data_IF_518405712126
#
_entry.id   IF_518405712126
#
_cell.length_a   1.000
_cell.length_b   1.000
_cell.length_c   1.000
_cell.angle_alpha   90.00
_cell.angle_beta   90.00
_cell.angle_gamma   90.00
#
_symmetry.space_group_name_H-M   'P 1'
#
loop_
_entity.id
_entity.type
_entity.pdbx_description
1 polymer ?
#
# COMPACT_ATOMS: atom_id res chain seq x y z
N UNK A 1 -5.94 -12.07 -5.57
CA UNK A 1 -5.11 -11.09 -4.12
C UNK A 1 -5.69 -9.41 -4.38
N UNK A 2 -6.29 -8.74 -4.16
CA UNK A 2 -6.99 -7.08 -3.99
C UNK A 2 -5.60 -6.53 -2.99
N UNK A 3 -4.81 -5.40 -3.59
CA UNK A 3 -4.16 -4.42 -3.11
C UNK A 3 -4.58 -3.29 -3.47
N UNK A 4 -4.70 -2.77 -2.16
CA UNK A 4 -5.65 -1.30 -2.08
C UNK A 4 -4.73 -0.23 -1.73
N UNK A 5 -4.60 0.77 -2.67
CA UNK A 5 -3.90 1.99 -2.46
C UNK A 5 -4.77 3.24 -1.98
N UNK A 6 -4.97 3.63 -0.36
CA UNK A 6 -5.40 4.85 0.11
C UNK A 6 -6.04 6.12 -0.05
N UNK A 7 -5.98 6.66 0.18
CA UNK A 7 -6.34 8.16 -0.90
C UNK A 7 -5.67 8.52 -0.76
N UNK A 8 -4.66 8.74 0.16
CA UNK A 8 -3.29 9.80 0.23
C UNK A 8 -2.55 9.65 -1.00
N UNK A 9 -2.53 8.70 -2.15
CA UNK A 9 -2.00 8.06 -3.23
C UNK A 9 -2.71 9.11 -4.27
N UNK A 10 -2.07 9.49 -5.54
CA UNK A 10 -2.62 9.84 -6.68
C UNK A 10 -3.02 8.68 -7.04
N UNK A 11 -4.54 8.96 -7.73
CA UNK A 11 -5.32 7.99 -8.45
C UNK A 11 -4.21 7.58 -9.69
N UNK A 12 -3.64 8.87 -10.45
CA UNK A 12 -3.19 8.82 -11.88
C UNK A 12 -2.01 7.74 -11.47
N UNK A 13 -1.49 7.40 -10.30
CA UNK A 13 -0.23 6.36 -9.96
C UNK A 13 -1.29 5.41 -9.98
N UNK A 14 -1.95 4.88 -9.02
CA UNK A 14 -2.48 3.86 -8.64
C UNK A 14 -3.22 3.07 -10.42
N UNK A 15 -3.96 3.77 -11.05
CA UNK A 15 -4.31 3.44 -12.32
C UNK A 15 -3.26 2.89 -12.82
N UNK A 16 -2.13 3.63 -13.54
CA UNK A 16 -1.41 3.00 -14.02
C UNK A 16 -0.37 2.05 -13.41
N UNK A 17 -0.24 1.54 -12.43
CA UNK A 17 0.24 0.53 -11.67
C UNK A 17 -0.88 -0.70 -11.94
N UNK A 18 -2.28 -0.44 -11.63
CA UNK A 18 -3.25 -1.48 -12.61
C UNK A 18 -3.13 -1.78 -13.64
N UNK A 19 -2.73 -0.96 -14.98
CA UNK A 19 -2.90 -0.96 -16.33
C UNK A 19 -1.24 -2.39 -16.24
N UNK A 20 -0.10 -1.55 -15.65
CA UNK A 20 0.98 -2.57 -15.28
C UNK A 20 0.74 -3.90 -14.69
N UNK A 21 -0.06 -4.14 -14.11
CA UNK A 21 -0.36 -5.60 -13.34
C UNK A 21 -1.41 -6.24 -14.13
N UNK A 22 -2.57 -5.31 -14.99
CA UNK A 22 -2.82 -6.23 -15.77
C UNK A 22 -2.49 -6.95 -16.99
N UNK A 23 -1.23 -6.08 -17.09
CA UNK A 23 -0.50 -6.94 -18.18
C UNK A 23 0.47 -8.48 -17.64
N UNK A 24 0.10 -8.47 -16.45
CA UNK A 24 0.46 -9.53 -15.84
C UNK A 24 -1.00 -10.70 -15.07
N UNK A 25 -1.49 -10.95 -16.04
CA UNK A 25 -3.05 -11.55 -15.23
C UNK A 25 -2.80 -13.32 -14.39
N UNK A 26 -1.79 -13.85 -15.22
CA UNK A 26 -1.80 -14.79 -14.25
C UNK A 26 -0.83 -14.85 -13.02
N UNK A 27 -0.87 -13.54 -12.10
CA UNK A 27 -0.32 -13.59 -10.28
C UNK A 27 -1.75 -13.13 -9.89
N UNK A 28 -2.87 -13.03 -10.79
CA UNK A 28 -4.33 -13.36 -9.73
C UNK A 28 -4.15 -11.69 -8.58
N UNK A 29 -3.50 -10.52 -9.03
CA UNK A 29 -3.36 -9.51 -8.47
C UNK A 29 -4.39 -8.17 -8.96
N UNK A 30 -5.20 -7.85 -8.47
CA UNK A 30 -5.65 -6.45 -9.21
C UNK A 30 -5.24 -5.23 -7.89
N UNK A 31 -4.80 -4.33 -9.04
CA UNK A 31 -4.32 -3.15 -8.15
C UNK A 31 -5.88 -2.15 -7.88
N UNK A 32 -6.60 -1.41 -6.79
CA UNK A 32 -7.72 -0.43 -6.94
C UNK A 32 -7.13 0.86 -5.74
N UNK A 33 -7.70 1.33 -6.20
CA UNK A 33 -7.72 2.84 -5.34
C UNK A 33 -8.77 2.50 -4.77
N UNK A 34 -8.77 2.96 -3.24
CA UNK A 34 -9.58 2.64 -2.19
C UNK A 34 -11.03 3.53 -2.44
N UNK A 35 -10.71 4.62 -2.73
CA UNK A 35 -11.83 5.51 -3.46
C UNK A 35 -12.75 4.95 -4.51
N UNK A 36 -12.16 4.11 -5.44
CA UNK A 36 -13.24 3.86 -6.79
C UNK A 36 -13.73 2.52 -6.05
N UNK A 37 -13.55 1.75 -5.59
CA UNK A 37 -14.26 0.52 -4.62
C UNK A 37 -15.25 1.00 -4.00
N UNK A 38 -15.48 1.99 -3.09
CA UNK A 38 -16.00 2.04 -1.79
C UNK A 38 -16.42 3.42 -1.75
N UNK A 39 -15.94 4.46 -2.43
CA UNK A 39 -15.98 5.95 -1.91
C UNK A 39 -15.17 6.58 -0.93
N UNK A 40 -15.15 7.96 -1.11
CA UNK A 40 -14.44 8.58 0.04
C UNK A 40 -14.87 7.98 1.59
N UNK A 41 -13.89 8.09 2.13
CA UNK A 41 -14.56 7.62 3.87
C UNK A 41 -15.06 6.08 4.17
N UNK A 42 -14.62 5.12 3.09
CA UNK A 42 -14.87 3.63 3.57
C UNK A 42 -14.64 3.04 4.94
N UNK A 43 -15.45 2.16 5.27
CA UNK A 43 -15.15 1.75 6.38
C UNK A 43 -14.17 0.46 6.14
N UNK A 44 -13.17 0.21 6.85
CA UNK A 44 -11.66 -0.54 6.58
C UNK A 44 -11.80 -2.22 6.91
N UNK A 45 -12.93 -2.48 6.93
CA UNK A 45 -13.58 -3.62 7.52
C UNK A 45 -13.40 -4.94 6.11
N UNK A 46 -13.21 -4.65 4.84
CA UNK A 46 -13.67 -5.67 3.86
C UNK A 46 -11.62 -5.81 2.87
N UNK A 47 -10.65 -4.80 3.43
CA UNK A 47 -9.83 -4.54 2.40
C UNK A 47 -8.94 -5.89 3.25
N UNK A 48 -7.99 -6.49 2.08
CA UNK A 48 -7.22 -7.64 2.40
C UNK A 48 -6.05 -7.03 2.27
N UNK A 49 -5.47 -6.27 1.49
CA UNK A 49 -4.04 -5.60 1.88
C UNK A 49 -4.13 -4.02 1.19
N UNK A 50 -3.68 -3.18 2.15
CA UNK A 50 -3.06 -1.65 1.99
C UNK A 50 -2.43 -1.00 1.70
N UNK A 51 -1.90 -0.44 1.10
CA UNK A 51 -0.92 0.52 1.16
C UNK A 51 -0.97 2.09 1.16
N UNK A 52 -0.49 2.74 2.02
CA UNK A 52 -1.02 4.10 2.69
C UNK A 52 0.79 4.84 3.12
N UNK A 53 0.00 6.20 3.13
CA UNK A 53 1.06 7.26 3.22
C UNK A 53 1.08 7.66 4.77
N UNK A 54 0.00 7.71 4.97
CA UNK A 54 -0.37 7.65 6.23
C UNK A 54 0.92 7.28 7.69
N UNK A 55 1.73 8.00 7.77
CA UNK A 55 3.26 7.91 9.15
C UNK A 55 2.35 8.47 9.86
N UNK A 56 1.29 9.13 10.85
CA UNK A 56 1.42 9.68 12.14
C UNK A 56 1.34 8.59 13.18
N UNK A 57 2.43 8.29 13.68
CA UNK A 57 2.75 7.49 15.11
C UNK A 57 1.50 6.88 16.40
N UNK A 58 0.90 8.34 16.09
CA UNK A 58 -0.34 7.35 17.05
C UNK A 58 -1.34 6.68 16.53
N UNK A 59 -2.33 7.44 14.90
CA UNK A 59 -2.43 6.76 14.27
C UNK A 59 -2.08 5.28 13.82
N UNK A 60 -0.65 5.11 13.40
CA UNK A 60 -0.16 4.01 13.05
C UNK A 60 -0.36 2.78 13.77
N UNK A 61 -0.24 3.33 15.17
CA UNK A 61 -0.60 2.63 16.41
C UNK A 61 -1.92 1.77 16.54
N UNK A 62 -2.93 2.43 16.53
CA UNK A 62 -4.43 2.29 16.13
C UNK A 62 -4.59 1.80 14.67
N UNK A 63 -4.29 1.99 13.42
CA UNK A 63 -4.62 1.54 12.54
C UNK A 63 -3.71 0.67 12.36
N UNK A 64 -2.66 -0.10 13.40
CA UNK A 64 -2.43 -0.97 13.04
C UNK A 64 -2.95 -2.20 14.09
N UNK A 65 -3.87 -1.77 15.03
CA UNK A 65 -4.44 -2.64 15.58
C UNK A 65 -5.53 -2.97 15.41
N UNK A 66 -6.09 -2.11 14.38
CA UNK A 66 -7.16 -2.15 13.52
C UNK A 66 -6.95 -3.27 12.55
N UNK A 67 -5.99 -3.02 12.00
CA UNK A 67 -5.51 -4.22 10.60
C UNK A 67 -5.24 -5.51 11.65
N UNK A 68 -4.53 -5.59 12.71
CA UNK A 68 -5.03 -6.70 13.53
C UNK A 68 -5.82 -7.53 13.48
N UNK A 69 -7.09 -6.80 14.06
CA UNK A 69 -8.30 -7.64 14.52
C UNK A 69 -9.04 -7.52 12.73
N UNK A 70 -8.95 -7.08 11.83
CA UNK A 70 -9.92 -7.02 10.38
C UNK A 70 -8.72 -8.43 9.85
N UNK A 71 -7.81 -8.73 10.29
CA UNK A 71 -6.41 -9.93 9.77
C UNK A 71 -6.46 -9.09 8.13
N UNK A 72 -5.73 -7.48 7.97
CA UNK A 72 -5.35 -7.11 7.08
C UNK A 72 -3.88 -7.13 6.50
N UNK A 73 -3.32 -6.80 5.86
CA UNK A 73 -1.71 -6.84 5.52
C UNK A 73 -1.91 -5.14 5.03
N UNK A 74 -0.50 -4.55 5.55
CA UNK A 74 -0.11 -2.99 5.69
C UNK A 74 1.03 -2.79 5.01
N UNK A 75 1.13 -1.64 4.15
CA UNK A 75 2.41 -1.18 3.95
C UNK A 75 2.27 0.24 4.01
N UNK A 76 3.33 0.57 4.93
CA UNK A 76 3.68 1.76 5.06
C UNK A 76 4.73 2.71 4.57
N UNK A 77 4.52 3.38 3.32
CA UNK A 77 5.05 4.20 2.89
C UNK A 77 5.45 5.53 3.20
N UNK A 78 6.80 5.97 3.73
CA UNK A 78 7.58 6.78 4.70
C UNK A 78 7.94 8.33 3.87
N UNK A 79 7.02 9.34 3.36
CA UNK A 79 7.93 10.27 3.30
C UNK A 79 9.08 10.48 3.83
N UNK A 80 10.05 10.90 3.01
CA UNK A 80 11.15 11.80 3.66
C UNK A 80 11.14 12.86 4.13
N UNK A 81 11.71 13.20 5.02
CA UNK A 81 11.49 14.90 5.83
C UNK A 81 11.06 16.00 5.16
N UNK A 82 11.42 15.85 3.87
CA UNK A 82 11.09 17.15 2.82
C UNK A 82 10.00 17.00 2.34
N UNK A 83 9.19 16.01 2.15
CA UNK A 83 7.65 15.69 1.37
C UNK A 83 8.41 14.99 0.65
N UNK A 84 7.22 13.90 -0.47
CA UNK A 84 7.38 13.79 -1.81
C UNK A 84 7.09 14.64 -2.48
N UNK A 85 7.95 14.63 -3.82
CA UNK A 85 8.17 14.99 -5.32
C UNK A 85 7.23 13.91 -6.03
N UNK A 86 5.81 13.91 -6.70
CA UNK A 86 5.44 13.14 -7.24
C UNK A 86 6.29 11.96 -8.60
N UNK A 87 7.23 12.57 -8.80
CA UNK A 87 8.17 11.06 -9.18
C UNK A 87 9.00 10.34 -8.45
N UNK A 88 9.22 10.78 -7.56
CA UNK A 88 9.73 10.21 -6.68
C UNK A 88 8.48 9.14 -5.47
N UNK A 89 7.86 9.15 -5.73
CA UNK A 89 6.74 7.89 -5.45
C UNK A 89 6.20 7.01 -6.60
N UNK A 90 6.41 7.92 -7.72
CA UNK A 90 6.40 7.10 -9.16
C UNK A 90 7.39 6.20 -8.68
N UNK A 91 8.75 6.84 -8.71
CA UNK A 91 9.82 5.64 -8.54
C UNK A 91 9.46 4.43 -7.53
N UNK A 92 9.96 5.18 -6.14
CA UNK A 92 9.36 3.80 -5.04
C UNK A 92 8.30 3.00 -5.32
N UNK A 93 7.32 3.57 -5.69
CA UNK A 93 6.10 2.42 -6.00
C UNK A 93 6.42 1.25 -6.81
N UNK A 94 7.23 2.10 -7.88
CA UNK A 94 7.69 0.67 -9.28
C UNK A 94 8.81 0.12 -9.03
N UNK A 95 9.82 0.84 -8.15
CA UNK A 95 11.02 0.03 -8.39
C UNK A 95 10.52 -0.85 -6.74
N UNK A 96 9.56 -0.79 -6.19
CA UNK A 96 9.79 -1.76 -4.80
C UNK A 96 8.10 -2.87 -5.38
N UNK A 97 7.43 -2.89 -6.34
CA UNK A 97 6.61 -3.43 -6.42
C UNK A 97 6.61 -5.42 -6.53
N UNK A 98 7.47 -5.31 -7.19
CA UNK A 98 7.75 -6.83 -7.14
C UNK A 98 8.47 -7.73 -5.74
N UNK A 99 8.99 -6.53 -4.85
CA UNK A 99 9.46 -6.62 -3.48
C UNK A 99 8.06 -6.61 -2.50
N UNK A 100 6.70 -5.88 -2.52
CA UNK A 100 5.46 -5.60 -2.38
C UNK A 100 4.61 -7.23 -2.52
N UNK A 101 4.60 -7.17 -3.83
CA UNK A 101 4.06 -8.50 -4.30
C UNK A 101 4.40 -9.58 -3.35
N UNK A 102 5.94 -9.81 -3.50
CA UNK A 102 6.02 -11.21 -2.53
C UNK A 102 5.74 -10.85 -1.11
N UNK A 103 6.29 -9.95 -1.04
CA UNK A 103 5.54 -9.83 0.89
C UNK A 103 4.02 -10.10 1.22
N UNK A 104 3.30 -9.15 0.04
CA UNK A 104 1.51 -9.44 0.25
C UNK A 104 1.03 -11.21 0.20
N UNK A 105 2.16 -12.28 -0.21
CA UNK A 105 2.05 -13.64 -0.12
C UNK A 105 1.72 -14.25 1.37
N UNK A 106 2.62 -13.40 2.45
CA UNK A 106 2.66 -13.69 3.47
C UNK A 106 1.19 -13.78 4.28
N UNK A 107 1.18 -15.15 5.42
CA UNK A 107 0.00 -14.96 6.48
C UNK A 107 -0.64 -13.48 7.14
N UNK A 108 -1.70 -12.96 6.98
CA UNK A 108 -2.16 -12.02 7.30
C UNK A 108 -2.76 -12.25 9.05
N UNK A 109 -2.66 -11.04 9.84
CA UNK A 109 -2.16 -9.94 9.20
C UNK A 109 -0.52 -9.72 9.25
N UNK A 110 0.07 -8.99 8.64
CA UNK A 110 1.16 -7.96 8.69
C UNK A 110 1.36 -7.05 8.31
N UNK A 111 2.88 -6.17 8.95
CA UNK A 111 3.15 -4.68 8.54
C UNK A 111 4.69 -4.62 8.02
N UNK A 112 4.47 -3.85 7.09
CA UNK A 112 5.86 -2.92 6.91
C UNK A 112 5.77 -2.07 6.32
N UNK A 113 7.16 -1.59 6.55
CA UNK A 113 7.72 -0.07 6.38
C UNK A 113 8.42 -0.04 4.98
N UNK A 114 8.20 0.98 3.82
CA UNK A 114 9.16 1.53 3.34
C UNK A 114 9.41 2.64 3.04
N UNK A 115 10.81 2.90 2.68
CA UNK A 115 11.54 4.03 3.81
C UNK A 115 12.65 4.01 2.46
N UNK A 116 12.40 5.27 1.48
CA UNK A 116 13.37 5.60 0.12
C UNK A 116 15.40 4.98 0.63
N UNK A 117 15.36 5.49 1.82
CA UNK A 117 16.70 5.71 2.19
C UNK A 117 17.11 3.67 2.16
N UNK A 118 16.63 2.91 2.61
CA UNK A 118 16.82 1.64 3.16
C UNK A 118 16.73 0.91 1.46
N UNK A 119 17.62 0.04 1.59
CA UNK A 119 17.33 -1.16 0.67
C UNK A 119 16.40 -2.39 0.35
N UNK A 120 15.61 -2.64 1.82
CA UNK A 120 14.92 -3.24 1.65
C UNK A 120 13.47 -2.72 2.36
N UNK A 121 12.25 -3.42 2.42
CA UNK A 121 11.52 -3.28 2.78
C UNK A 121 11.52 -3.79 4.49
N UNK A 122 11.19 -3.08 5.66
CA UNK A 122 11.48 -3.56 7.34
C UNK A 122 9.85 -4.07 7.46
N UNK A 123 9.96 -4.82 8.33
CA UNK A 123 8.99 -5.16 9.27
C UNK A 123 8.31 -4.06 9.94
N UNK A 124 7.48 -3.80 10.17
CA UNK A 124 6.84 -2.68 11.13
C UNK A 124 6.78 -3.12 13.06
#
# INVERSE_FOLDING_TARGET
MRIYFDENFSHRIVSGMSEFQKAKPSEGISVIWTPDEFGKGAKDEEWSIVLTQDINIHRTRAQWEMCQQNKIGIFFFKPPRAGWSHWVIVREVVNRWEEIKLLAKQKRPFGFVIEQRKKKIVPL
#
